data_IF_236499468194
#
_entry.id   IF_236499468194
#
_cell.length_a   1.000
_cell.length_b   1.000
_cell.length_c   1.000
_cell.angle_alpha   90.00
_cell.angle_beta   90.00
_cell.angle_gamma   90.00
#
_symmetry.space_group_name_H-M   'P 1'
#
loop_
_entity.id
_entity.type
_entity.pdbx_description
1 polymer ?
#
# COMPACT_ATOMS: atom_id res chain seq x y z
N UNK A 1 19.84 3.12 -16.41
CA UNK A 1 20.79 1.86 -17.07
C UNK A 1 21.31 2.58 -18.10
N UNK A 2 22.33 2.02 -18.87
CA UNK A 2 22.27 2.19 -20.57
C UNK A 2 21.33 1.55 -21.31
N UNK A 3 20.90 2.38 -22.32
CA UNK A 3 20.06 2.01 -23.33
C UNK A 3 20.54 0.02 -23.96
N UNK A 4 19.79 -0.41 -24.20
CA UNK A 4 19.86 -1.61 -24.75
C UNK A 4 20.31 -1.26 -26.15
N UNK A 5 21.70 -2.79 -26.52
CA UNK A 5 22.38 -2.86 -27.67
C UNK A 5 21.31 -2.61 -28.94
N UNK A 6 21.30 -2.28 -29.99
CA UNK A 6 20.44 -2.85 -31.29
C UNK A 6 19.77 -4.26 -31.30
N UNK A 7 18.92 -4.77 -31.32
CA UNK A 7 18.50 -5.92 -32.03
C UNK A 7 18.57 -6.94 -30.22
N UNK A 8 18.98 -6.61 -28.98
CA UNK A 8 18.85 -6.75 -27.75
C UNK A 8 17.69 -6.59 -26.63
N UNK A 9 17.40 -7.59 -26.15
CA UNK A 9 16.24 -6.98 -25.03
C UNK A 9 17.27 -6.25 -23.84
N UNK A 10 16.44 -5.28 -23.15
CA UNK A 10 17.24 -4.45 -22.38
C UNK A 10 17.41 -5.51 -20.96
N UNK A 11 18.62 -5.90 -20.08
CA UNK A 11 18.36 -6.75 -18.98
C UNK A 11 17.52 -5.87 -17.98
N UNK A 12 16.80 -6.66 -17.11
CA UNK A 12 16.35 -6.14 -15.99
C UNK A 12 15.99 -6.92 -14.73
N UNK A 13 17.19 -7.90 -14.80
CA UNK A 13 16.99 -8.27 -13.32
C UNK A 13 17.34 -7.75 -12.52
N UNK A 14 18.16 -6.73 -12.32
CA UNK A 14 19.11 -6.38 -11.66
C UNK A 14 18.13 -4.54 -11.32
N UNK A 15 17.17 -4.31 -11.95
CA UNK A 15 16.14 -3.51 -11.45
C UNK A 15 15.17 -3.53 -10.54
N UNK A 16 15.27 -2.46 -9.57
CA UNK A 16 14.61 -1.94 -8.50
C UNK A 16 13.69 -1.71 -8.97
N UNK A 17 12.24 -2.41 -8.52
CA UNK A 17 10.68 -1.98 -8.73
C UNK A 17 10.65 -1.00 -7.57
N UNK A 18 10.10 0.09 -7.62
CA UNK A 18 9.45 1.25 -6.31
C UNK A 18 7.61 0.99 -6.72
N UNK A 19 7.06 0.82 -5.05
CA UNK A 19 5.73 1.17 -4.68
C UNK A 19 5.83 2.28 -4.65
N UNK A 20 4.56 3.30 -4.76
CA UNK A 20 4.37 4.92 -4.18
C UNK A 20 3.10 4.49 -4.69
N UNK A 21 2.37 4.89 -3.25
CA UNK A 21 1.20 5.06 -3.34
C UNK A 21 0.19 4.95 -1.96
N UNK A 22 -1.25 5.38 -1.98
CA UNK A 22 -1.90 6.22 -0.97
C UNK A 22 -2.51 4.73 -0.16
N UNK A 23 -2.22 4.80 1.04
CA UNK A 23 -3.46 3.55 1.84
C UNK A 23 -4.16 4.62 2.80
N UNK A 24 -5.49 3.59 2.89
CA UNK A 24 -6.23 4.34 4.07
C UNK A 24 -5.98 3.53 5.23
N UNK A 25 -5.51 3.83 6.15
CA UNK A 25 -5.16 2.93 7.80
C UNK A 25 -6.28 3.96 8.77
N UNK A 26 -6.69 2.92 9.32
CA UNK A 26 -7.53 3.53 10.73
C UNK A 26 -8.34 4.50 9.97
N UNK A 27 -8.44 5.28 8.92
CA UNK A 27 -9.26 6.32 8.44
C UNK A 27 -8.70 7.63 8.04
N UNK A 28 -7.63 7.13 7.78
CA UNK A 28 -6.15 8.21 7.85
C UNK A 28 -5.47 7.85 6.12
N UNK A 29 -5.29 8.70 5.32
CA UNK A 29 -4.59 8.40 4.11
C UNK A 29 -3.30 8.63 4.18
N UNK A 30 -2.34 7.93 4.13
CA UNK A 30 -1.18 7.99 4.49
C UNK A 30 -0.20 7.51 2.86
N UNK A 31 0.68 8.10 2.75
CA UNK A 31 1.87 7.98 1.38
C UNK A 31 2.65 6.97 2.15
N UNK A 32 3.05 5.45 1.64
CA UNK A 32 4.22 5.11 1.75
C UNK A 32 5.07 4.86 0.56
N UNK A 33 6.37 4.33 0.39
CA UNK A 33 6.54 4.20 -0.70
C UNK A 33 7.80 3.32 -0.13
N UNK A 34 8.06 1.77 -0.89
CA UNK A 34 8.84 0.72 -0.54
C UNK A 34 9.62 0.50 -2.26
N UNK A 35 10.85 -0.08 -1.74
CA UNK A 35 11.50 -0.30 -2.97
C UNK A 35 11.70 -2.51 -2.70
N UNK A 36 12.06 -2.93 -3.79
CA UNK A 36 11.98 -4.73 -3.70
C UNK A 36 12.01 -5.09 -5.14
N UNK A 37 12.37 -6.28 -5.45
CA UNK A 37 12.86 -6.70 -6.52
C UNK A 37 11.37 -7.31 -7.89
N UNK A 38 10.48 -6.46 -7.07
CA UNK A 38 9.28 -6.90 -7.58
C UNK A 38 7.94 -6.25 -7.29
N UNK A 39 6.56 -5.93 -7.43
CA UNK A 39 5.62 -5.21 -7.09
C UNK A 39 5.59 -5.83 -5.80
N UNK A 40 5.43 -7.13 -5.20
CA UNK A 40 4.83 -8.03 -3.89
C UNK A 40 5.61 -7.36 -3.03
N UNK A 41 7.55 -7.23 -3.17
CA UNK A 41 8.43 -7.03 -2.56
C UNK A 41 8.42 -5.54 -1.86
N UNK A 42 8.26 -5.04 -3.04
CA UNK A 42 8.19 -3.42 -3.15
C UNK A 42 7.30 -2.51 -2.18
N UNK A 43 5.96 -3.19 -2.05
CA UNK A 43 4.88 -3.22 -1.05
C UNK A 43 5.14 -3.65 0.39
N UNK A 44 5.88 -5.03 0.24
CA UNK A 44 6.31 -5.26 1.58
C UNK A 44 6.88 -4.23 2.57
N UNK A 45 7.94 -4.11 1.48
CA UNK A 45 8.91 -3.17 2.21
C UNK A 45 8.45 -1.61 2.60
N UNK A 46 7.16 -0.98 1.95
CA UNK A 46 6.33 -0.06 2.21
C UNK A 46 6.15 -0.44 3.56
N UNK A 47 5.28 -1.43 3.93
CA UNK A 47 4.24 -1.65 5.09
C UNK A 47 5.04 -1.85 6.34
N UNK A 48 6.96 -1.64 5.86
CA UNK A 48 7.12 -1.72 7.06
C UNK A 48 7.03 -0.44 7.66
N UNK A 49 6.97 0.27 7.54
CA UNK A 49 5.97 1.88 7.81
C UNK A 49 5.41 2.48 8.63
N UNK A 50 4.22 0.79 8.56
CA UNK A 50 2.95 0.52 9.31
C UNK A 50 3.38 -0.52 10.68
N UNK A 51 4.88 -0.86 10.79
CA UNK A 51 5.14 -2.17 11.58
C UNK A 51 4.55 -3.01 11.18
N UNK A 52 4.50 -3.41 10.08
CA UNK A 52 3.67 -4.48 9.81
C UNK A 52 5.20 -5.28 8.63
N UNK A 53 6.07 -6.03 9.16
CA UNK A 53 6.83 -6.78 8.15
C UNK A 53 6.25 -8.43 8.05
N UNK A 54 6.60 -8.48 6.89
CA UNK A 54 6.17 -10.10 6.10
C UNK A 54 7.49 -10.80 5.68
N UNK A 55 6.99 -12.49 5.84
CA UNK A 55 7.98 -12.30 4.97
C UNK A 55 6.32 -13.60 3.95
N UNK A 56 7.15 -13.53 2.48
CA UNK A 56 5.91 -14.11 1.55
C UNK A 56 6.20 -15.47 1.57
N UNK A 57 5.56 -16.47 2.00
CA UNK A 57 6.00 -18.15 1.51
C UNK A 57 5.02 -18.59 1.07
N UNK A 58 4.13 -18.43 0.39
CA UNK A 58 3.50 -19.21 -0.71
C UNK A 58 3.12 -17.76 -1.63
N UNK A 59 2.75 -17.99 -2.78
CA UNK A 59 1.84 -17.39 -4.20
C UNK A 59 1.47 -17.81 -5.20
N UNK A 60 0.14 -18.12 -5.24
CA UNK A 60 -0.46 -18.43 -6.52
C UNK A 60 -1.48 -17.98 -7.08
N UNK A 61 -1.41 -17.93 -8.51
CA UNK A 61 -2.78 -16.67 -9.26
C UNK A 61 -3.10 -17.58 -10.42
N UNK A 62 -4.25 -17.22 -10.50
CA UNK A 62 -4.62 -18.17 -11.69
C UNK A 62 -5.97 -16.73 -12.46
N UNK A 63 -6.18 -17.31 -13.57
CA UNK A 63 -7.31 -16.37 -14.51
C UNK A 63 -8.47 -16.98 -13.69
N UNK A 64 -9.48 -15.89 -13.80
CA UNK A 64 -10.72 -16.46 -13.52
C UNK A 64 -11.84 -15.96 -14.69
N UNK A 65 -12.92 -16.25 -15.08
CA UNK A 65 -13.78 -16.16 -15.88
C UNK A 65 -13.36 -16.62 -17.36
N UNK A 66 -13.94 -15.98 -18.35
CA UNK A 66 -13.65 -16.44 -19.38
C UNK A 66 -13.73 -15.00 -20.71
N UNK A 67 -13.19 -15.71 -22.34
CA UNK A 67 -13.14 -14.55 -23.43
C UNK A 67 -12.34 -12.97 -22.95
N UNK A 68 -12.75 -12.17 -23.00
CA UNK A 68 -12.42 -10.92 -22.87
C UNK A 68 -12.47 -10.44 -21.21
N UNK A 69 -13.12 -10.91 -20.82
CA UNK A 69 -13.47 -10.36 -18.98
C UNK A 69 -13.13 -11.37 -17.96
N UNK A 70 -11.72 -11.97 -18.39
CA UNK A 70 -11.26 -12.66 -17.48
C UNK A 70 -10.35 -11.64 -16.36
N UNK A 71 -10.00 -12.16 -15.23
CA UNK A 71 -9.79 -11.82 -14.20
C UNK A 71 -8.40 -12.49 -13.64
N UNK A 72 -7.47 -11.67 -12.73
CA UNK A 72 -6.59 -12.41 -12.55
C UNK A 72 -7.19 -12.86 -10.91
N UNK A 73 -7.25 -13.72 -10.09
CA UNK A 73 -7.47 -14.12 -8.47
C UNK A 73 -5.89 -14.35 -8.18
N UNK A 74 -5.41 -13.69 -7.12
CA UNK A 74 -4.07 -13.73 -6.22
C UNK A 74 -4.61 -14.38 -5.18
N UNK A 75 -3.69 -15.03 -4.37
CA UNK A 75 -3.80 -16.05 -2.85
C UNK A 75 -2.07 -15.52 -2.74
N UNK A 76 -2.23 -14.83 -1.81
CA UNK A 76 -0.64 -14.71 -0.63
C UNK A 76 -0.67 -15.04 0.92
N UNK A 77 0.15 -15.84 1.16
CA UNK A 77 0.59 -16.31 2.22
C UNK A 77 1.89 -15.56 2.93
N UNK A 78 1.28 -14.77 3.76
CA UNK A 78 2.26 -13.77 4.16
C UNK A 78 2.50 -14.49 6.04
N UNK A 79 3.74 -14.61 6.16
CA UNK A 79 4.48 -14.82 8.06
C UNK A 79 5.06 -13.96 8.70
N UNK A 80 3.87 -13.21 9.32
CA UNK A 80 4.98 -11.86 10.51
C UNK A 80 5.91 -12.68 10.87
N UNK A 81 7.29 -11.52 10.74
CA UNK A 81 8.36 -11.31 11.68
C UNK A 81 7.22 -11.23 13.13
N UNK A 82 8.45 -12.78 13.70
CA UNK A 82 7.84 -13.15 15.13
C UNK A 82 6.20 -13.68 15.47
N UNK A 83 5.67 -13.79 14.60
CA UNK A 83 4.81 -14.85 14.33
C UNK A 83 4.74 -15.99 14.13
N UNK A 84 4.13 -17.27 14.99
CA UNK A 84 4.41 -18.92 14.53
C UNK A 84 3.10 -19.05 13.53
N UNK A 85 1.65 -18.36 13.35
CA UNK A 85 0.88 -18.25 11.99
C UNK A 85 1.41 -17.33 10.95
N UNK A 86 0.85 -18.12 10.16
CA UNK A 86 0.84 -17.04 8.88
C UNK A 86 -0.50 -16.96 8.85
N UNK A 87 -0.96 -15.47 7.68
CA UNK A 87 -1.93 -14.99 7.45
C UNK A 87 -2.39 -15.15 6.21
N UNK A 88 -3.31 -15.79 5.77
CA UNK A 88 -3.44 -15.51 3.91
C UNK A 88 -4.24 -14.29 3.14
N UNK A 89 -4.40 -13.89 2.02
CA UNK A 89 -5.02 -12.72 1.90
C UNK A 89 -5.32 -13.29 0.42
N UNK A 90 -6.22 -12.54 -0.47
CA UNK A 90 -7.09 -13.05 -1.69
C UNK A 90 -7.11 -11.83 -2.15
N UNK A 91 -6.86 -11.22 -3.50
CA UNK A 91 -7.12 -10.41 -4.39
C UNK A 91 -7.61 -10.58 -5.51
N UNK A 92 -8.29 -9.95 -6.39
CA UNK A 92 -9.28 -9.91 -7.82
C UNK A 92 -9.33 -8.69 -8.22
N UNK A 93 -8.90 -8.85 -9.44
CA UNK A 93 -8.36 -7.56 -10.55
C UNK A 93 -8.56 -8.24 -11.87
N UNK A 94 -8.90 -7.52 -12.72
CA UNK A 94 -8.37 -7.08 -13.97
C UNK A 94 -7.01 -6.74 -14.31
N UNK A 95 -6.07 -7.06 -13.50
CA UNK A 95 -4.58 -6.15 -13.57
C UNK A 95 -4.13 -7.32 -12.88
N UNK A 96 -2.78 -8.25 -13.39
CA UNK A 96 -2.48 -9.39 -12.14
C UNK A 96 -1.55 -8.82 -11.19
N UNK A 97 -1.14 -7.46 -11.30
CA UNK A 97 0.00 -6.93 -10.67
C UNK A 97 -1.07 -6.06 -9.61
N UNK A 98 -2.23 -5.25 -9.78
CA UNK A 98 -3.10 -5.08 -8.82
C UNK A 98 -3.99 -6.21 -8.09
N UNK A 99 -4.37 -7.32 -8.73
CA UNK A 99 -4.89 -8.21 -7.68
C UNK A 99 -3.53 -8.84 -7.02
N UNK A 100 -2.69 -9.08 -6.80
CA UNK A 100 -1.77 -9.33 -6.19
C UNK A 100 -1.52 -8.41 -4.65
N UNK A 101 -1.54 -6.85 -5.55
CA UNK A 101 -1.31 -6.04 -4.18
C UNK A 101 -2.81 -5.73 -3.44
N UNK A 102 -3.61 -6.74 -3.86
CA UNK A 102 -5.10 -6.21 -2.88
C UNK A 102 -4.72 -7.26 -2.22
N UNK A 103 -4.31 -8.58 -2.77
CA UNK A 103 -3.71 -10.00 -2.22
C UNK A 103 -3.16 -9.85 -1.05
N UNK A 104 -1.92 -8.55 -0.78
CA UNK A 104 -1.11 -8.47 0.59
C UNK A 104 -1.86 -7.42 1.36
N UNK A 105 -2.50 -6.54 0.83
CA UNK A 105 -3.28 -5.84 1.43
C UNK A 105 -4.56 -6.79 2.46
N UNK A 106 -5.04 -7.41 1.88
CA UNK A 106 -5.62 -8.48 2.90
C UNK A 106 -5.18 -9.11 3.95
N UNK A 107 -4.22 -9.75 3.15
CA UNK A 107 -3.16 -10.36 4.25
C UNK A 107 -3.10 -9.48 5.90
N UNK A 108 -2.58 -8.70 5.16
CA UNK A 108 -1.91 -7.21 6.40
C UNK A 108 -3.04 -6.59 6.89
N UNK A 109 -4.48 -6.60 6.32
CA UNK A 109 -5.90 -6.39 7.13
C UNK A 109 -6.09 -7.25 7.89
N UNK A 110 -5.88 -8.96 7.31
CA UNK A 110 -6.28 -9.61 8.48
C UNK A 110 -5.06 -9.82 9.34
N UNK A 111 -4.19 -9.49 9.79
CA UNK A 111 -3.08 -9.47 10.56
C UNK A 111 -3.19 -8.35 11.98
N UNK A 112 -3.96 -7.32 11.18
CA UNK A 112 -3.64 -6.07 12.04
C UNK A 112 -5.20 -6.17 12.77
N UNK A 113 -6.27 -7.04 12.61
CA UNK A 113 -7.81 -7.22 12.88
C UNK A 113 -7.75 -8.80 13.95
N UNK A 114 -6.64 -9.57 13.40
CA UNK A 114 -6.64 -10.76 14.40
C UNK A 114 -5.50 -10.90 15.70
N UNK A 115 -4.35 -9.66 15.86
CA UNK A 115 -3.94 -8.95 17.04
C UNK A 115 -4.95 -8.33 18.10
N UNK A 116 -5.18 -8.62 19.30
CA UNK A 116 -5.89 -8.11 20.17
C UNK A 116 -4.97 -7.02 20.54
N UNK A 117 -5.46 -5.43 20.78
CA UNK A 117 -5.32 -4.28 20.26
C UNK A 117 -3.79 -4.49 20.66
N UNK A 118 -2.98 -3.54 20.08
CA UNK A 118 -2.07 -2.43 20.27
C UNK A 118 -0.80 -2.41 18.99
N UNK A 119 -1.18 -1.51 18.14
CA UNK A 119 0.48 -0.44 17.89
C UNK A 119 0.02 1.19 18.49
N UNK A 120 0.51 1.73 19.74
CA UNK A 120 0.93 2.79 19.46
C UNK A 120 1.78 3.83 18.27
N UNK A 121 0.88 4.23 17.23
CA UNK A 121 1.21 4.96 16.61
C UNK A 121 1.92 6.14 17.21
N UNK A 122 3.12 5.97 16.93
CA UNK A 122 4.10 7.23 16.57
C UNK A 122 3.23 8.78 16.37
N UNK A 123 3.44 9.69 17.63
CA UNK A 123 2.62 10.67 16.64
C UNK A 123 4.13 11.27 15.84
N UNK A 124 3.52 11.70 14.52
CA UNK A 124 3.95 12.34 13.30
C UNK A 124 2.79 13.54 14.03
N UNK A 125 4.03 14.94 14.41
CA UNK A 125 3.62 16.43 14.07
C UNK A 125 2.94 16.86 12.67
N UNK A 126 1.77 16.60 12.87
CA UNK A 126 1.19 17.46 11.56
C UNK A 126 0.78 18.57 12.63
N UNK A 127 1.21 19.84 11.69
CA UNK A 127 1.08 21.28 12.30
C UNK A 127 -0.47 21.04 12.39
N UNK A 128 -0.96 21.75 13.36
CA UNK A 128 -2.51 21.97 13.83
C UNK A 128 -3.19 22.76 12.82
N UNK A 129 -4.30 22.11 12.30
CA UNK A 129 -5.17 23.00 10.85
C UNK A 129 -5.18 24.43 12.19
N UNK A 130 -4.36 25.42 11.02
CA UNK A 130 -5.10 26.80 11.14
C UNK A 130 -5.86 27.50 10.99
N UNK A 131 -6.95 27.72 12.35
CA UNK A 131 -8.10 28.51 11.55
C UNK A 131 -8.03 29.27 10.62
N UNK A 132 -8.54 29.21 9.16
CA UNK A 132 -8.81 30.03 8.47
C UNK A 132 -10.00 30.97 9.25
N UNK A 133 -9.76 32.04 9.32
CA UNK A 133 -11.30 33.26 9.95
C UNK A 133 -11.97 32.93 8.55
N UNK A 134 -13.41 32.68 9.08
CA UNK A 134 -14.60 32.77 8.06
C UNK A 134 -14.82 34.09 7.21
N UNK A 135 -14.90 34.20 6.01
CA UNK A 135 -15.11 35.36 5.35
C UNK A 135 -15.88 36.49 5.58
N UNK A 136 -17.04 35.73 6.59
CA UNK A 136 -18.23 36.51 7.65
C UNK A 136 -17.46 37.36 8.37
N UNK A 137 -16.66 36.97 9.14
CA UNK A 137 -15.62 37.51 10.43
C UNK A 137 -15.17 38.78 9.60
N UNK A 138 -14.68 38.14 8.54
CA UNK A 138 -13.44 39.71 7.78
C UNK A 138 -14.34 40.84 7.29
N UNK A 139 -15.54 40.51 6.91
CA UNK A 139 -16.43 41.47 6.42
C UNK A 139 -17.28 42.11 7.81
N UNK A 140 -17.80 41.80 8.68
CA UNK A 140 -18.13 42.68 9.85
C UNK A 140 -17.29 43.64 10.59
N UNK A 141 -15.95 43.00 10.26
CA UNK A 141 -14.84 44.26 11.45
C UNK A 141 -14.41 45.36 10.41
N UNK A 142 -14.41 45.10 9.00
CA UNK A 142 -14.66 46.35 7.95
C UNK A 142 -15.56 47.01 8.46
N UNK A 143 -17.15 46.71 8.34
CA UNK A 143 -18.21 47.65 8.88
C UNK A 143 -18.57 48.36 9.96
N UNK A 144 -17.90 47.96 11.48
CA UNK A 144 -17.85 48.32 12.13
C UNK A 144 -16.62 49.38 12.45
N UNK A 145 -16.02 49.56 11.58
CA UNK A 145 -14.93 50.48 12.11
C UNK A 145 -14.58 51.89 11.32
N UNK A 146 -16.04 52.47 11.26
CA UNK A 146 -16.54 53.75 10.75
C UNK A 146 -16.89 55.11 11.31
#
# INVERSE_FOLDING_TARGET
PAPAAHGRTQDTKDFIRIFEGVLLVNGKELKLRGRGNGPISSMVSALKELNIEFDVNDYKEHAIGEGRGVKAASYIECKPVGSKQSVWGVGIHEDVVQSSLIALLSAASNFVTSRPASPTQKPTDAPAPQETPSVVSILEEKANGM
#
